data_IF_232968582663
#
_entry.id   IF_232968582663
#
_cell.length_a   1.000
_cell.length_b   1.000
_cell.length_c   1.000
_cell.angle_alpha   90.00
_cell.angle_beta   90.00
_cell.angle_gamma   90.00
#
_symmetry.space_group_name_H-M   'P 1'
#
loop_
_entity.id
_entity.type
_entity.pdbx_description
1 polymer ?
#
# COMPACT_ATOMS: atom_id res chain seq x y z
N UNK A 1 -30.72 17.50 -5.47
CA UNK A 1 -30.69 16.13 -5.61
C UNK A 1 -29.38 15.60 -5.50
N UNK A 2 -29.29 14.61 -4.09
CA UNK A 2 -27.91 14.24 -4.47
C UNK A 2 -27.94 12.91 -5.39
N UNK A 3 -26.93 13.02 -6.05
CA UNK A 3 -25.95 12.35 -6.87
C UNK A 3 -25.34 11.22 -6.34
N UNK A 4 -25.36 11.33 -4.94
CA UNK A 4 -24.59 10.12 -4.20
C UNK A 4 -25.43 9.02 -3.42
N UNK A 5 -24.92 7.58 -3.88
CA UNK A 5 -26.03 7.07 -3.25
C UNK A 5 -25.71 6.03 -1.61
N UNK A 6 -25.87 6.67 -1.00
CA UNK A 6 -24.73 6.34 0.84
C UNK A 6 -25.10 5.05 1.03
N UNK A 7 -25.95 4.32 0.21
CA UNK A 7 -26.13 2.46 0.52
C UNK A 7 -24.82 1.76 -0.17
N UNK A 8 -24.28 2.45 -0.89
CA UNK A 8 -22.73 2.21 -1.93
C UNK A 8 -21.58 2.54 -1.29
N UNK A 9 -21.70 3.36 -0.35
CA UNK A 9 -20.69 3.92 0.54
C UNK A 9 -20.18 2.81 1.70
N UNK A 10 -21.04 2.44 2.11
CA UNK A 10 -21.30 1.96 3.33
C UNK A 10 -20.85 0.69 2.85
N UNK A 11 -20.96 -0.16 2.20
CA UNK A 11 -20.32 -1.56 2.27
C UNK A 11 -19.20 -1.76 1.13
N UNK A 12 -18.54 -0.80 0.64
CA UNK A 12 -17.81 -0.80 0.32
C UNK A 12 -16.28 -0.45 0.47
N UNK A 13 -16.15 -1.75 0.13
CA UNK A 13 -14.24 -1.40 1.04
C UNK A 13 -13.88 -0.42 0.18
N UNK A 14 -12.77 0.05 0.94
CA UNK A 14 -11.70 1.20 0.18
C UNK A 14 -11.46 0.59 -0.96
N UNK A 15 -11.45 1.17 -1.89
CA UNK A 15 -11.06 1.20 -3.41
C UNK A 15 -9.75 1.83 -3.38
N UNK A 16 -9.49 2.09 -2.92
CA UNK A 16 -7.24 3.12 -2.80
C UNK A 16 -6.74 1.81 -2.23
N UNK A 17 -5.82 1.44 -2.96
CA UNK A 17 -4.72 1.05 -1.88
C UNK A 17 -3.95 1.57 -2.69
N UNK A 18 -2.58 1.42 -1.91
CA UNK A 18 -1.04 2.30 -1.39
C UNK A 18 -0.12 0.99 -1.85
N UNK A 19 0.82 1.33 -2.78
CA UNK A 19 2.13 0.62 -2.07
C UNK A 19 3.11 1.57 -2.35
N UNK A 20 4.37 0.82 -2.31
CA UNK A 20 5.69 1.47 -2.03
C UNK A 20 7.16 1.00 -2.38
N UNK A 21 7.64 1.63 -2.99
CA UNK A 21 9.38 1.39 -4.05
C UNK A 21 10.05 1.58 -2.68
N UNK A 22 10.71 0.84 -1.77
CA UNK A 22 11.75 1.01 -0.79
C UNK A 22 12.95 -0.01 -1.12
N UNK A 23 14.17 1.36 -1.44
CA UNK A 23 15.13 0.66 -1.66
C UNK A 23 16.25 0.47 -0.73
N UNK A 24 16.75 -0.29 -0.41
CA UNK A 24 17.55 -0.83 0.61
C UNK A 24 18.91 -1.32 0.28
N UNK A 25 20.17 -0.27 0.28
CA UNK A 25 21.57 -1.41 0.33
C UNK A 25 21.27 -1.44 -1.52
N UNK A 26 20.60 -1.00 -2.86
CA UNK A 26 20.43 -1.55 -3.60
C UNK A 26 19.75 -2.93 -3.82
N UNK A 27 18.86 -2.60 -3.26
CA UNK A 27 17.42 -3.49 -3.58
C UNK A 27 16.19 -3.21 -3.57
N UNK A 28 15.37 -3.72 -3.71
CA UNK A 28 14.12 -2.97 -3.83
C UNK A 28 13.35 -4.58 -2.71
N UNK A 29 13.28 -3.71 -1.48
CA UNK A 29 11.86 -4.34 -0.68
C UNK A 29 10.44 -5.06 -1.45
N UNK A 30 10.34 -6.60 -1.38
CA UNK A 30 9.18 -7.18 -1.52
C UNK A 30 8.41 -7.79 -0.47
N UNK A 31 7.41 -7.78 -0.82
CA UNK A 31 7.19 -9.24 -0.12
C UNK A 31 6.23 -10.03 -0.56
N UNK A 32 6.03 -11.25 0.24
CA UNK A 32 5.38 -12.63 -0.42
C UNK A 32 3.78 -12.96 0.03
N UNK A 33 2.80 -12.61 -0.55
CA UNK A 33 1.49 -13.05 -0.07
C UNK A 33 1.44 -14.38 0.23
N UNK A 34 1.00 -14.51 1.54
CA UNK A 34 0.67 -15.75 2.00
C UNK A 34 -0.90 -16.24 2.00
N UNK A 35 -1.84 -15.75 1.49
CA UNK A 35 -3.39 -16.09 1.32
C UNK A 35 -4.03 -15.26 0.43
N UNK A 36 -5.30 -15.71 0.08
CA UNK A 36 -5.49 -15.12 -1.22
C UNK A 36 -5.65 -15.50 -2.76
N UNK A 37 -6.26 -14.44 -3.26
CA UNK A 37 -5.90 -14.73 -4.79
C UNK A 37 -4.59 -14.54 -5.52
N UNK A 38 -3.53 -13.95 -4.85
CA UNK A 38 -2.15 -13.62 -4.41
C UNK A 38 -1.27 -14.37 -4.00
N UNK A 39 -1.78 -15.70 -3.28
CA UNK A 39 -0.84 -16.28 -2.77
C UNK A 39 0.21 -16.34 -3.62
N UNK A 40 1.36 -16.86 -2.93
CA UNK A 40 3.02 -17.04 -3.64
C UNK A 40 3.21 -16.07 -4.30
N UNK A 41 2.65 -15.00 -4.57
CA UNK A 41 3.17 -13.65 -5.71
C UNK A 41 4.03 -12.85 -4.70
N UNK A 42 5.45 -12.31 -5.41
CA UNK A 42 5.93 -11.56 -4.79
C UNK A 42 6.02 -10.32 -5.57
N UNK A 43 5.24 -9.19 -4.22
CA UNK A 43 4.73 -7.94 -4.77
C UNK A 43 5.52 -6.69 -4.04
N UNK A 44 5.41 -5.93 -4.54
CA UNK A 44 5.89 -4.34 -3.25
C UNK A 44 4.78 -4.58 -2.10
N UNK A 45 5.46 -4.24 -1.36
CA UNK A 45 4.35 -4.04 0.15
C UNK A 45 3.25 -2.96 -0.44
N UNK A 46 2.07 -3.28 0.58
CA UNK A 46 1.33 -2.22 0.25
C UNK A 46 -0.28 -3.05 0.94
N UNK A 47 -1.21 -2.11 0.93
CA UNK A 47 -2.64 -2.54 1.17
C UNK A 47 -3.38 -1.43 1.19
N UNK A 48 -4.72 -0.97 2.01
CA UNK A 48 -5.84 -0.65 1.63
C UNK A 48 -5.82 0.59 2.51
N UNK A 49 -5.79 1.97 1.89
CA UNK A 49 -6.10 3.18 2.57
C UNK A 49 -7.27 3.00 3.62
N UNK A 50 -6.47 3.40 5.51
CA UNK A 50 -8.38 3.05 6.31
C UNK A 50 -8.75 4.49 5.66
N UNK A 51 -10.32 4.08 6.37
CA UNK A 51 -10.78 5.27 6.31
C UNK A 51 -9.97 6.62 7.35
N UNK A 52 -10.45 7.89 7.02
CA UNK A 52 -9.75 9.03 7.62
C UNK A 52 -8.17 8.96 7.73
N UNK A 53 -7.18 7.87 7.21
CA UNK A 53 -6.08 7.80 6.92
C UNK A 53 -5.53 8.39 5.57
N UNK A 54 -4.51 9.33 5.58
CA UNK A 54 -3.94 9.83 4.62
C UNK A 54 -3.33 9.01 3.90
N UNK A 55 -3.24 8.61 2.53
CA UNK A 55 -2.37 7.38 1.67
C UNK A 55 -1.25 7.88 2.08
N UNK A 56 -0.22 9.06 2.53
CA UNK A 56 1.10 8.74 2.72
C UNK A 56 0.74 7.97 4.14
N UNK A 57 0.46 8.32 4.87
CA UNK A 57 0.39 7.45 6.45
C UNK A 57 0.07 6.10 5.83
N UNK A 58 -0.73 5.51 5.46
CA UNK A 58 -1.59 4.64 5.10
C UNK A 58 -0.13 3.64 4.28
N UNK A 59 0.76 4.08 3.27
CA UNK A 59 1.52 3.18 2.97
C UNK A 59 2.84 2.59 4.11
N UNK A 60 3.23 4.36 4.59
CA UNK A 60 4.04 3.90 5.93
C UNK A 60 3.50 2.93 6.79
N UNK A 61 2.49 3.18 7.20
CA UNK A 61 1.87 2.02 8.34
C UNK A 61 2.07 0.73 7.49
N UNK A 62 1.76 0.57 6.23
CA UNK A 62 1.35 -0.99 5.67
C UNK A 62 2.91 -1.26 5.82
N UNK A 63 4.11 -1.50 4.80
CA UNK A 63 5.53 -1.24 4.72
C UNK A 63 6.00 -1.87 6.48
N UNK A 64 5.50 -1.05 7.66
CA UNK A 64 5.70 -1.43 8.44
C UNK A 64 5.56 -2.82 9.10
N UNK A 65 4.02 -2.71 9.02
CA UNK A 65 3.06 -3.76 9.12
C UNK A 65 3.78 -4.56 8.76
N UNK A 66 3.94 -4.70 7.09
CA UNK A 66 4.30 -5.95 6.88
C UNK A 66 5.83 -6.91 6.59
N UNK A 67 6.88 -5.75 7.20
CA UNK A 67 7.97 -5.90 6.88
C UNK A 67 8.93 -5.77 7.75
N UNK A 68 8.45 -4.77 8.98
CA UNK A 68 9.14 -4.17 9.84
C UNK A 68 10.06 -2.76 9.83
N UNK A 69 9.67 -2.85 8.65
CA UNK A 69 10.89 -1.59 7.88
C UNK A 69 10.11 -0.42 8.09
N UNK A 70 11.03 0.58 8.92
CA UNK A 70 10.56 2.24 8.98
C UNK A 70 11.18 2.90 7.93
N UNK A 71 10.02 3.59 7.03
CA UNK A 71 10.32 4.49 5.72
C UNK A 71 8.94 5.73 5.91
N UNK A 72 9.58 6.87 5.03
CA UNK A 72 8.67 8.05 5.04
C UNK A 72 8.51 7.97 3.35
N UNK A 73 7.74 8.49 3.20
CA UNK A 73 6.96 8.62 1.98
C UNK A 73 7.59 9.53 1.28
N UNK A 74 7.82 9.45 -0.04
CA UNK A 74 8.99 10.57 -0.58
C UNK A 74 8.05 11.33 -1.33
N UNK A 75 7.55 10.17 -3.22
CA UNK A 75 6.99 11.03 -4.35
C UNK A 75 6.04 9.89 -4.39
N UNK A 76 5.09 10.70 -5.33
CA UNK A 76 4.24 9.77 -5.70
C UNK A 76 4.76 9.73 -6.99
N UNK A 77 5.42 7.87 -7.08
CA UNK A 77 5.75 7.73 -8.48
C UNK A 77 4.40 7.64 -9.43
N UNK A 78 3.28 6.65 -9.52
CA UNK A 78 2.55 6.42 -10.42
C UNK A 78 1.21 6.42 -9.77
N UNK A 79 0.22 6.52 -10.18
CA UNK A 79 -1.31 6.45 -10.13
C UNK A 79 -2.00 5.67 -11.04
N UNK A 80 -2.53 4.30 -10.41
CA UNK A 80 -3.03 3.18 -11.20
C UNK A 80 -4.43 3.25 -11.26
N UNK A 81 -5.31 3.35 -12.34
CA UNK A 81 -6.74 3.33 -11.90
C UNK A 81 -6.68 1.66 -12.68
N UNK A 82 -7.51 1.36 -12.00
CA UNK A 82 -8.30 -0.02 -12.57
C UNK A 82 -10.29 -0.01 -11.97
N UNK A 83 -10.92 -1.11 -13.08
CA UNK A 83 -12.22 -0.95 -12.97
C UNK A 83 -13.04 -0.22 -11.61
N UNK A 84 -12.27 -0.72 -10.64
CA UNK A 84 -13.04 -0.60 -9.35
C UNK A 84 -11.97 -0.52 -7.93
N UNK A 85 -10.38 0.04 -8.63
CA UNK A 85 -9.60 0.60 -7.46
C UNK A 85 -8.84 1.29 -8.43
N UNK A 86 -8.28 2.18 -7.39
CA UNK A 86 -7.48 2.79 -7.48
C UNK A 86 -5.91 2.44 -6.80
N UNK A 87 -4.97 2.70 -7.49
CA UNK A 87 -3.79 2.49 -6.53
C UNK A 87 -2.92 3.19 -6.66
N UNK A 88 -2.00 4.00 -5.76
CA UNK A 88 -1.31 5.18 -5.70
C UNK A 88 0.38 4.38 -5.33
N UNK A 89 1.45 4.52 -6.02
CA UNK A 89 2.52 3.89 -5.90
C UNK A 89 3.63 5.06 -5.44
N UNK A 90 3.82 4.91 -3.84
CA UNK A 90 4.82 5.78 -3.58
C UNK A 90 6.39 5.47 -3.69
N UNK A 91 6.79 6.08 -3.77
CA UNK A 91 8.71 5.97 -3.72
C UNK A 91 8.78 6.25 -2.26
N UNK A 92 9.60 5.74 -1.27
CA UNK A 92 9.70 5.75 -0.11
C UNK A 92 11.37 5.83 0.23
N UNK A 93 11.34 6.73 1.23
CA UNK A 93 12.56 6.91 2.32
C UNK A 93 12.88 6.12 3.25
N UNK A 94 13.86 5.03 3.02
CA UNK A 94 14.12 4.18 4.23
C UNK A 94 14.64 4.84 5.39
N UNK A 95 14.38 4.26 6.58
CA UNK A 95 14.52 5.00 7.83
C UNK A 95 15.71 3.74 8.91
N UNK A 96 14.64 2.87 8.82
CA UNK A 96 15.24 2.01 9.95
C UNK A 96 14.95 0.88 9.74
N UNK A 97 15.29 -0.53 10.08
CA UNK A 97 14.79 -1.56 10.46
C UNK A 97 15.25 -2.72 9.38
N UNK A 98 15.36 -4.29 9.72
CA UNK A 98 15.51 -4.79 9.00
C UNK A 98 14.36 -5.62 7.97
N UNK A 99 14.03 -5.84 7.24
CA UNK A 99 12.79 -6.71 6.67
C UNK A 99 13.12 -8.55 7.54
N UNK A 100 11.94 -8.31 7.34
CA UNK A 100 11.79 -10.00 8.68
C UNK A 100 12.24 -10.68 6.93
N UNK A 101 12.80 -12.05 7.80
CA UNK A 101 12.49 -12.86 6.52
C UNK A 101 11.98 -14.05 6.38
N UNK A 102 11.47 -14.78 5.64
CA UNK A 102 10.47 -15.50 6.02
C UNK A 102 10.94 -17.02 5.79
#
# INVERSE_FOLDING_TARGET
MSIFNKKKTEQNAPNFAVCGIVEIDDKILLVRHTYGVAKDRILLPGGYVKENELPTFAIEREIFEETSVDCKAKDLFSMQFKSEQWCAVFTMEYKSGTPASD
#
